data_IF_931826768040
#
_entry.id   IF_931826768040
#
_cell.length_a   1.000
_cell.length_b   1.000
_cell.length_c   1.000
_cell.angle_alpha   90.00
_cell.angle_beta   90.00
_cell.angle_gamma   90.00
#
_symmetry.space_group_name_H-M   'P 1'
#
loop_
_entity.id
_entity.type
_entity.pdbx_description
1 polymer ?
#
# COMPACT_ATOMS: atom_id res chain seq x y z
N UNK A 1 5.76 -27.79 44.63
CA UNK A 1 6.46 -28.38 43.32
C UNK A 1 5.35 -29.02 42.29
N UNK A 2 3.92 -29.07 42.55
CA UNK A 2 2.95 -29.76 42.53
C UNK A 2 2.18 -29.73 41.20
N UNK A 3 2.71 -28.48 40.34
CA UNK A 3 1.29 -28.44 39.07
C UNK A 3 1.72 -28.88 38.07
N UNK A 4 2.93 -29.95 37.89
CA UNK A 4 3.72 -30.35 36.58
C UNK A 4 3.29 -31.92 36.43
N UNK A 5 2.52 -32.51 37.21
CA UNK A 5 2.23 -33.82 37.48
C UNK A 5 0.80 -33.90 36.74
N UNK A 6 0.15 -32.92 36.16
CA UNK A 6 -1.03 -33.18 35.97
C UNK A 6 -1.20 -32.74 34.66
N UNK A 7 0.06 -32.23 33.49
CA UNK A 7 0.01 -32.26 32.36
C UNK A 7 0.38 -33.07 31.55
N UNK A 8 1.52 -33.90 32.33
CA UNK A 8 1.55 -35.31 31.41
C UNK A 8 0.58 -36.04 31.27
N UNK A 9 -0.29 -36.48 32.03
CA UNK A 9 -1.05 -37.26 32.00
C UNK A 9 -2.06 -37.04 31.73
N UNK A 10 -2.28 -35.84 30.85
CA UNK A 10 -3.28 -35.60 29.43
C UNK A 10 -2.63 -35.74 28.25
N UNK A 11 -1.01 -35.85 28.23
CA UNK A 11 -0.91 -35.99 26.78
C UNK A 11 -0.48 -37.69 26.59
N UNK A 12 -0.39 -38.14 27.88
CA UNK A 12 -0.15 -40.01 27.65
C UNK A 12 -1.85 -40.40 27.25
N UNK A 13 -2.49 -39.55 27.62
CA UNK A 13 -3.93 -40.33 27.64
C UNK A 13 -4.28 -39.56 25.86
N UNK A 14 -3.74 -38.97 26.00
CA UNK A 14 -4.72 -38.06 23.85
C UNK A 14 -3.27 -39.10 23.15
N UNK A 15 -2.51 -39.55 23.02
CA UNK A 15 -1.44 -40.49 22.48
C UNK A 15 -2.08 -41.90 22.39
N UNK A 16 -3.04 -42.54 23.51
CA UNK A 16 -3.47 -43.46 23.55
C UNK A 16 -4.79 -43.61 22.53
N UNK A 17 -5.47 -42.57 22.57
CA UNK A 17 -6.72 -42.86 21.64
C UNK A 17 -6.64 -42.33 20.51
N UNK A 18 -4.92 -41.90 19.61
CA UNK A 18 -4.89 -41.78 18.29
C UNK A 18 -4.40 -43.66 17.87
N UNK A 19 -3.64 -44.61 18.99
CA UNK A 19 -4.17 -45.55 18.43
C UNK A 19 -5.09 -47.17 18.34
N UNK A 20 -6.25 -46.61 18.29
CA UNK A 20 -7.44 -47.24 18.29
C UNK A 20 -8.03 -47.09 16.69
N UNK A 21 -7.56 -47.03 15.90
CA UNK A 21 -8.05 -46.20 14.61
C UNK A 21 -9.15 -47.43 13.94
N UNK A 22 -10.22 -47.17 14.60
CA UNK A 22 -11.82 -47.68 13.68
C UNK A 22 -12.40 -46.64 13.10
N UNK A 23 -11.87 -46.90 11.61
CA UNK A 23 -12.37 -46.12 10.94
C UNK A 23 -13.88 -46.14 11.01
N UNK A 24 -14.60 -45.06 11.22
CA UNK A 24 -16.23 -45.29 10.21
C UNK A 24 -16.32 -45.63 9.04
N UNK A 25 -17.01 -46.67 8.77
CA UNK A 25 -17.55 -46.83 7.45
C UNK A 25 -18.18 -46.02 6.77
N UNK A 26 -17.98 -45.05 6.03
CA UNK A 26 -18.74 -44.72 4.79
C UNK A 26 -19.97 -45.18 4.61
N UNK A 27 -21.14 -44.94 4.63
CA UNK A 27 -22.31 -45.13 4.67
C UNK A 27 -22.67 -44.45 3.10
N UNK A 28 -22.33 -45.52 1.84
CA UNK A 28 -23.17 -44.20 0.71
C UNK A 28 -24.34 -44.18 0.15
N UNK A 29 -25.06 -43.04 1.22
CA UNK A 29 -26.10 -42.49 0.86
C UNK A 29 -26.67 -42.15 -0.84
N UNK A 30 -27.18 -43.28 -1.74
CA UNK A 30 -27.65 -43.18 -2.71
C UNK A 30 -29.07 -42.06 -3.14
N UNK A 31 -28.48 -40.75 -3.59
CA UNK A 31 -29.72 -39.92 -3.92
C UNK A 31 -30.23 -40.51 -4.88
N UNK A 32 -31.37 -40.92 -5.55
CA UNK A 32 -31.94 -41.42 -6.77
C UNK A 32 -32.63 -39.45 -7.11
N UNK A 33 -32.44 -39.00 -7.98
CA UNK A 33 -33.75 -38.13 -8.48
C UNK A 33 -33.38 -36.36 -8.50
N UNK A 34 -33.07 -36.08 -9.96
CA UNK A 34 -34.22 -35.36 -10.15
C UNK A 34 -33.33 -35.26 -12.05
N UNK A 35 -34.21 -35.98 -13.16
CA UNK A 35 -34.09 -35.69 -14.87
C UNK A 35 -34.45 -34.64 -14.37
N UNK A 36 -34.31 -33.26 -14.88
CA UNK A 36 -35.24 -32.30 -16.05
C UNK A 36 -34.37 -32.19 -17.54
N UNK A 37 -35.04 -32.78 -17.98
CA UNK A 37 -34.77 -32.59 -19.86
C UNK A 37 -34.55 -30.99 -19.81
N UNK A 38 -33.72 -30.61 -20.07
CA UNK A 38 -33.49 -29.31 -20.60
C UNK A 38 -33.04 -28.86 -22.08
N UNK A 39 -34.07 -29.50 -23.00
CA UNK A 39 -34.04 -29.79 -24.55
C UNK A 39 -32.75 -28.52 -24.90
N UNK A 40 -31.39 -28.77 -25.34
CA UNK A 40 -30.91 -27.64 -26.32
C UNK A 40 -30.57 -27.98 -27.25
N UNK A 41 -31.05 -27.42 -28.53
CA UNK A 41 -31.30 -27.40 -29.81
C UNK A 41 -29.92 -27.16 -30.04
N UNK A 42 -28.88 -28.22 -30.55
CA UNK A 42 -27.49 -27.74 -31.42
C UNK A 42 -28.06 -27.56 -33.18
N UNK A 43 -28.23 -26.60 -33.35
CA UNK A 43 -28.52 -26.37 -34.75
C UNK A 43 -28.20 -24.49 -34.84
N UNK A 44 -26.95 -24.00 -34.72
CA UNK A 44 -25.87 -23.07 -35.60
C UNK A 44 -24.66 -23.61 -35.70
N UNK A 45 -24.43 -24.92 -36.19
CA UNK A 45 -23.51 -25.04 -37.12
C UNK A 45 -23.01 -23.76 -38.31
N UNK A 46 -22.54 -22.42 -37.77
CA UNK A 46 -22.17 -21.19 -38.54
C UNK A 46 -21.10 -22.12 -40.23
N UNK A 47 -21.13 -22.57 -40.85
CA UNK A 47 -20.74 -23.17 -42.25
C UNK A 47 -20.20 -21.96 -42.74
N UNK A 48 -19.16 -21.44 -42.01
CA UNK A 48 -18.29 -20.26 -42.96
C UNK A 48 -17.50 -20.60 -43.89
N UNK A 49 -18.26 -21.22 -45.46
CA UNK A 49 -17.47 -21.14 -46.36
C UNK A 49 -16.24 -21.10 -46.39
N UNK A 50 -15.30 -21.98 -47.17
CA UNK A 50 -13.66 -21.67 -46.99
C UNK A 50 -13.95 -21.70 -48.82
N UNK A 51 -13.67 -20.07 -48.67
CA UNK A 51 -13.01 -19.85 -50.05
C UNK A 51 -11.35 -20.15 -50.22
N UNK A 52 -10.93 -20.67 -51.27
CA UNK A 52 -9.76 -21.04 -50.95
C UNK A 52 -9.09 -19.34 -51.88
N UNK A 53 -8.61 -18.75 -50.93
CA UNK A 53 -8.16 -17.82 -51.30
C UNK A 53 -6.66 -17.59 -52.59
N UNK A 54 -6.40 -17.08 -53.10
CA UNK A 54 -5.27 -17.44 -54.19
C UNK A 54 -3.51 -17.55 -53.32
N UNK A 55 -2.68 -18.53 -53.70
CA UNK A 55 -1.67 -18.42 -53.72
C UNK A 55 -1.51 -16.70 -54.53
N UNK A 56 -1.02 -16.03 -54.06
CA UNK A 56 -0.48 -14.59 -53.39
C UNK A 56 0.97 -14.99 -52.73
N UNK A 57 1.96 -15.21 -53.83
CA UNK A 57 3.55 -14.73 -53.15
C UNK A 57 3.91 -13.83 -52.46
N UNK A 58 3.07 -13.57 -51.06
CA UNK A 58 3.57 -12.68 -49.96
C UNK A 58 5.35 -13.18 -49.81
N UNK A 59 6.14 -12.35 -49.91
CA UNK A 59 7.50 -12.38 -49.44
C UNK A 59 7.10 -11.76 -48.47
N UNK A 60 6.82 -12.21 -47.92
CA UNK A 60 7.03 -12.12 -45.85
C UNK A 60 8.54 -11.67 -45.55
N UNK A 61 8.15 -9.82 -45.08
CA UNK A 61 9.06 -9.30 -44.91
C UNK A 61 10.03 -9.81 -43.49
N UNK A 62 11.01 -10.66 -43.66
CA UNK A 62 11.85 -11.33 -42.58
C UNK A 62 12.44 -9.80 -41.94
N UNK A 63 11.48 -9.66 -40.91
CA UNK A 63 11.97 -8.92 -39.27
C UNK A 63 12.98 -9.61 -38.77
N UNK A 64 14.34 -8.87 -39.32
CA UNK A 64 15.20 -9.35 -38.47
C UNK A 64 15.84 -9.21 -37.55
N UNK A 65 15.36 -10.23 -36.47
CA UNK A 65 15.36 -10.18 -34.68
C UNK A 65 16.86 -9.72 -34.39
N UNK A 66 16.74 -8.30 -34.37
CA UNK A 66 17.71 -7.54 -33.70
C UNK A 66 18.32 -8.71 -32.07
N UNK A 67 19.68 -8.51 -32.20
CA UNK A 67 20.04 -9.61 -31.29
C UNK A 67 20.74 -8.76 -30.36
N UNK A 68 20.29 -8.02 -29.14
CA UNK A 68 20.12 -7.36 -28.45
C UNK A 68 21.10 -8.13 -27.29
N UNK A 69 22.20 -7.55 -27.05
CA UNK A 69 23.05 -8.79 -25.65
C UNK A 69 22.64 -7.79 -24.62
N UNK A 70 22.53 -9.13 -23.56
CA UNK A 70 21.93 -8.97 -22.08
C UNK A 70 22.66 -8.10 -21.06
N UNK A 71 22.16 -7.22 -20.31
CA UNK A 71 22.76 -6.13 -19.81
C UNK A 71 23.47 -6.57 -18.58
N UNK A 72 23.11 -7.73 -18.25
CA UNK A 72 24.01 -8.68 -17.08
C UNK A 72 25.07 -9.30 -17.42
N UNK A 73 24.84 -10.45 -18.61
CA UNK A 73 25.49 -11.28 -18.24
C UNK A 73 26.12 -11.36 -19.85
N UNK A 74 26.00 -10.44 -20.75
CA UNK A 74 26.57 -9.62 -22.00
C UNK A 74 26.39 -10.78 -23.05
N UNK A 75 25.66 -12.10 -22.61
CA UNK A 75 25.27 -12.76 -23.62
C UNK A 75 24.34 -12.10 -24.75
N UNK A 76 24.14 -12.81 -25.90
CA UNK A 76 23.36 -12.47 -27.15
C UNK A 76 21.77 -13.16 -26.83
N UNK A 77 20.73 -12.72 -26.96
CA UNK A 77 19.70 -13.86 -26.88
C UNK A 77 18.32 -12.69 -27.96
N UNK A 78 17.37 -14.26 -28.47
CA UNK A 78 16.67 -13.58 -28.89
C UNK A 78 15.50 -12.77 -28.54
N UNK A 79 15.39 -11.57 -28.86
CA UNK A 79 14.31 -10.98 -28.63
C UNK A 79 12.31 -11.24 -29.16
N UNK A 80 11.65 -11.60 -28.35
CA UNK A 80 10.39 -11.56 -28.23
C UNK A 80 9.61 -10.43 -28.61
N UNK A 81 8.27 -10.18 -29.08
CA UNK A 81 7.48 -9.25 -29.40
C UNK A 81 8.06 -8.06 -28.04
N UNK A 82 8.42 -8.36 -27.17
CA UNK A 82 8.68 -7.12 -26.15
C UNK A 82 10.37 -7.09 -25.83
N UNK A 83 11.06 -5.93 -26.14
CA UNK A 83 12.07 -5.77 -25.86
C UNK A 83 12.71 -5.61 -24.37
N UNK A 84 13.36 -6.28 -24.28
CA UNK A 84 13.76 -6.79 -22.61
C UNK A 84 15.42 -6.70 -22.64
N UNK A 85 15.90 -6.05 -21.47
CA UNK A 85 17.40 -5.55 -20.95
C UNK A 85 18.20 -7.01 -20.78
N UNK A 86 17.47 -7.87 -19.91
CA UNK A 86 18.08 -9.12 -19.19
C UNK A 86 17.49 -10.79 -20.54
N UNK A 87 18.53 -11.64 -20.88
CA UNK A 87 18.26 -12.65 -21.37
C UNK A 87 17.52 -13.76 -20.42
N UNK A 88 16.80 -14.48 -21.02
CA UNK A 88 15.52 -15.28 -19.74
C UNK A 88 16.13 -16.15 -18.72
N UNK A 89 17.52 -16.29 -18.98
CA UNK A 89 18.24 -16.73 -17.99
C UNK A 89 18.27 -16.04 -16.48
N UNK A 90 18.81 -14.78 -17.25
CA UNK A 90 19.15 -13.41 -16.02
C UNK A 90 17.92 -13.28 -15.44
N UNK A 91 16.54 -12.64 -16.01
CA UNK A 91 15.30 -12.65 -15.47
C UNK A 91 14.55 -13.60 -14.69
N UNK A 92 14.79 -14.81 -14.94
CA UNK A 92 14.42 -16.19 -14.05
C UNK A 92 15.74 -16.03 -12.69
N UNK A 93 16.62 -15.80 -12.69
CA UNK A 93 17.37 -15.89 -11.46
C UNK A 93 16.89 -14.11 -10.94
N UNK A 94 16.86 -13.34 -11.28
CA UNK A 94 16.35 -11.83 -10.41
C UNK A 94 14.61 -12.48 -10.08
N UNK A 95 14.18 -12.61 -10.33
CA UNK A 95 12.69 -13.31 -10.21
C UNK A 95 12.94 -14.11 -9.01
N UNK A 96 13.74 -15.36 -9.17
CA UNK A 96 13.92 -16.34 -7.88
C UNK A 96 14.96 -15.42 -7.03
N UNK A 97 15.86 -14.39 -7.30
CA UNK A 97 16.16 -13.38 -5.72
C UNK A 97 15.13 -12.41 -5.66
N UNK A 98 14.33 -11.82 -5.99
CA UNK A 98 12.92 -11.54 -5.43
C UNK A 98 12.00 -12.17 -4.75
N UNK A 99 11.94 -13.25 -5.51
CA UNK A 99 11.18 -14.77 -4.15
C UNK A 99 11.76 -14.82 -3.34
N UNK A 100 13.42 -14.88 -3.16
CA UNK A 100 13.75 -15.34 -1.89
C UNK A 100 13.71 -14.24 -0.70
N UNK A 101 13.68 -13.52 -1.49
CA UNK A 101 13.75 -12.40 -0.16
C UNK A 101 12.55 -11.99 0.28
N UNK A 102 11.42 -12.27 -0.78
CA UNK A 102 9.95 -11.92 -0.14
C UNK A 102 10.03 -13.18 0.92
N UNK A 103 9.88 -14.27 0.53
CA UNK A 103 10.34 -15.53 1.45
C UNK A 103 10.71 -15.23 3.10
N UNK A 104 12.30 -14.71 2.80
CA UNK A 104 12.56 -14.27 4.02
C UNK A 104 11.99 -13.17 4.57
N UNK A 105 11.59 -12.26 4.34
CA UNK A 105 10.71 -11.23 4.71
C UNK A 105 9.40 -11.36 5.16
N UNK A 106 8.69 -12.01 4.53
CA UNK A 106 7.43 -12.74 5.18
C UNK A 106 7.53 -13.00 6.56
N UNK A 107 8.90 -14.32 6.43
CA UNK A 107 9.13 -15.33 7.87
C UNK A 107 9.24 -14.11 8.76
N UNK A 108 9.99 -13.22 8.69
CA UNK A 108 10.43 -12.36 9.85
C UNK A 108 9.41 -11.46 10.33
N UNK A 109 9.05 -11.67 11.60
CA UNK A 109 8.04 -10.27 12.22
C UNK A 109 8.70 -9.92 12.69
N UNK A 110 8.39 -8.27 13.19
CA UNK A 110 9.00 -7.03 13.27
C UNK A 110 9.90 -6.76 12.36
N UNK A 111 9.48 -7.12 11.31
CA UNK A 111 10.54 -5.49 9.80
C UNK A 111 9.52 -5.47 8.89
N UNK A 112 10.02 -4.99 8.11
CA UNK A 112 9.39 -4.29 7.23
C UNK A 112 9.76 -4.66 5.73
N UNK A 113 8.35 -5.19 4.67
CA UNK A 113 8.67 -6.24 3.98
C UNK A 113 9.20 -5.66 2.97
N UNK A 114 9.51 -4.03 2.90
CA UNK A 114 10.09 -3.71 1.44
C UNK A 114 11.63 -3.19 1.70
N UNK A 115 11.52 -2.80 2.37
CA UNK A 115 13.09 -2.43 2.92
C UNK A 115 13.88 -3.66 3.93
N UNK A 116 13.39 -4.48 4.87
CA UNK A 116 14.22 -5.15 6.11
C UNK A 116 14.23 -4.32 7.10
N UNK A 117 14.18 -3.19 7.35
CA UNK A 117 14.47 -2.35 8.71
C UNK A 117 13.63 -2.89 9.92
N UNK A 118 14.15 -3.37 10.80
CA UNK A 118 13.45 -3.83 12.37
C UNK A 118 12.42 -2.43 12.54
N UNK A 119 11.30 -2.84 12.99
CA UNK A 119 9.92 -1.90 13.17
C UNK A 119 9.61 -1.95 14.46
N UNK A 120 9.32 -1.10 15.38
CA UNK A 120 8.99 -0.77 16.52
C UNK A 120 8.19 -1.76 16.95
N UNK A 121 7.74 -2.86 17.54
CA UNK A 121 6.93 -3.74 18.22
C UNK A 121 5.43 -3.08 18.13
N UNK A 122 5.40 -2.28 18.28
CA UNK A 122 3.91 -1.82 18.24
C UNK A 122 3.69 -1.08 17.17
N UNK A 123 4.34 -0.94 15.79
CA UNK A 123 4.18 -0.11 14.66
C UNK A 123 4.20 -1.93 13.82
N UNK A 124 4.69 -2.98 14.16
CA UNK A 124 4.98 -3.77 13.39
C UNK A 124 3.95 -4.84 13.54
N UNK A 125 3.09 -4.86 14.49
CA UNK A 125 1.52 -5.14 14.90
C UNK A 125 0.56 -4.72 14.02
N UNK A 126 0.55 -3.44 13.71
CA UNK A 126 -0.50 -2.42 12.85
C UNK A 126 -0.16 -2.61 11.32
N UNK A 127 1.11 -2.42 10.90
CA UNK A 127 2.02 -1.91 9.63
C UNK A 127 2.56 -3.28 9.00
N UNK A 128 2.44 -3.61 8.04
CA UNK A 128 3.60 -4.20 7.48
C UNK A 128 4.94 -3.65 6.70
N UNK A 129 4.80 -2.54 6.45
CA UNK A 129 5.53 -1.67 6.13
C UNK A 129 6.11 -0.51 6.69
N UNK A 130 7.17 -0.15 7.16
CA UNK A 130 7.84 0.90 7.72
C UNK A 130 7.11 2.25 7.47
N UNK A 131 7.57 3.30 8.60
CA UNK A 131 6.47 4.83 8.14
C UNK A 131 7.28 5.30 6.87
N UNK A 132 8.47 5.40 6.34
CA UNK A 132 9.65 5.61 5.50
C UNK A 132 8.78 4.81 4.22
N UNK A 133 8.67 3.85 4.07
CA UNK A 133 8.19 2.93 2.98
C UNK A 133 6.53 3.20 2.69
N UNK A 134 5.93 3.30 3.56
CA UNK A 134 4.17 3.58 3.61
C UNK A 134 4.01 5.08 3.00
N UNK A 135 5.17 6.12 3.34
CA UNK A 135 5.47 7.41 2.71
C UNK A 135 5.37 7.35 1.62
N UNK A 136 6.74 7.02 1.18
CA UNK A 136 6.89 6.83 -0.49
C UNK A 136 6.21 5.82 -1.11
N UNK A 137 5.63 4.97 -0.55
CA UNK A 137 3.96 4.31 -1.52
C UNK A 137 2.89 5.37 -1.68
N UNK A 138 2.70 6.48 -0.48
CA UNK A 138 1.31 6.96 -0.77
C UNK A 138 1.41 8.10 -1.55
N UNK A 139 3.42 8.84 -1.76
CA UNK A 139 3.43 9.74 -2.79
C UNK A 139 3.53 9.12 -3.95
N UNK A 140 4.01 7.67 -4.24
CA UNK A 140 4.14 7.23 -5.31
C UNK A 140 2.42 6.97 -6.38
N UNK A 141 1.96 6.97 -5.25
CA UNK A 141 -0.12 6.03 -5.54
C UNK A 141 -0.06 7.50 -5.96
N UNK A 142 -0.04 8.85 -5.15
CA UNK A 142 -0.37 10.56 -5.33
C UNK A 142 0.20 10.71 -6.93
N UNK A 143 1.18 10.86 -7.21
CA UNK A 143 2.08 10.93 -8.36
C UNK A 143 1.59 10.50 -9.75
N UNK A 144 1.24 8.88 -9.33
CA UNK A 144 0.72 8.00 -10.26
C UNK A 144 -0.66 8.93 -10.79
N UNK A 145 -1.66 8.91 -9.98
CA UNK A 145 -3.01 9.79 -10.41
C UNK A 145 -3.12 10.74 -10.66
N UNK A 146 -2.05 11.77 -10.23
CA UNK A 146 -1.56 12.81 -11.09
C UNK A 146 -1.37 13.27 -12.26
N UNK A 147 -0.37 11.92 -12.57
CA UNK A 147 0.01 11.86 -14.17
C UNK A 147 -0.93 10.82 -15.13
N UNK A 148 -2.11 10.48 -14.29
CA UNK A 148 -3.48 9.56 -14.98
C UNK A 148 -3.53 8.30 -15.05
N UNK A 149 -2.04 7.90 -14.52
CA UNK A 149 -1.53 6.78 -14.35
C UNK A 149 -2.51 5.35 -13.01
N UNK A 150 -2.69 3.83 -13.64
CA UNK A 150 -3.21 3.75 -12.47
C UNK A 150 -2.45 3.42 -11.32
N UNK A 151 -3.33 3.78 -10.13
CA UNK A 151 -2.19 3.50 -8.42
C UNK A 151 -1.83 2.11 -8.33
N UNK A 152 -2.40 1.17 -9.22
CA UNK A 152 -2.27 -0.03 -8.96
C UNK A 152 -0.86 -0.54 -9.73
N UNK A 153 -1.34 -0.98 -10.66
CA UNK A 153 -0.08 -1.34 -11.99
C UNK A 153 0.44 -0.38 -12.76
N UNK A 154 0.58 1.29 -12.60
CA UNK A 154 1.49 2.20 -12.99
C UNK A 154 0.84 2.37 -14.40
N UNK A 155 -0.47 1.51 -15.35
CA UNK A 155 -0.28 1.83 -16.76
C UNK A 155 -1.32 2.55 -17.02
N UNK A 156 -1.57 2.76 -18.28
CA UNK A 156 -2.43 3.62 -18.83
C UNK A 156 -3.91 3.34 -18.10
N UNK A 157 -4.41 4.63 -17.96
CA UNK A 157 -5.79 4.76 -17.24
C UNK A 157 -7.08 5.24 -18.55
N UNK A 158 -7.71 4.66 -18.95
CA UNK A 158 -8.67 4.92 -19.69
C UNK A 158 -9.38 6.30 -19.62
N UNK A 159 -9.79 6.61 -17.91
CA UNK A 159 -10.84 6.99 -17.71
C UNK A 159 -10.08 8.16 -16.40
N UNK A 160 -9.60 9.54 -16.58
CA UNK A 160 -9.17 10.15 -15.52
C UNK A 160 -9.89 10.26 -13.70
N UNK A 161 -11.41 10.28 -14.74
CA UNK A 161 -12.14 10.15 -13.54
C UNK A 161 -12.07 8.89 -11.90
N UNK A 162 -10.99 7.94 -12.67
CA UNK A 162 -10.18 6.86 -11.57
C UNK A 162 -9.19 7.11 -11.40
N UNK A 163 -8.92 6.21 -9.91
CA UNK A 163 -7.79 6.04 -9.84
C UNK A 163 -6.76 4.93 -9.96
N UNK A 164 -7.73 4.45 -10.85
CA UNK A 164 -7.72 2.73 -11.24
C UNK A 164 -8.15 2.32 -12.80
N UNK A 165 -7.27 1.66 -12.81
CA UNK A 165 -7.63 1.91 -15.02
C UNK A 165 -8.56 0.72 -15.04
N UNK A 166 -9.00 0.11 -16.46
CA UNK A 166 -10.24 -0.97 -16.28
C UNK A 166 -9.98 -2.10 -15.98
N UNK A 167 -8.93 -2.31 -16.36
CA UNK A 167 -8.28 -3.81 -16.70
C UNK A 167 -8.03 -4.11 -15.24
N UNK A 168 -7.73 -3.21 -14.51
CA UNK A 168 -7.16 -3.58 -12.60
C UNK A 168 -8.72 -3.56 -11.92
N UNK A 169 -9.82 -3.21 -12.61
CA UNK A 169 -11.32 -2.67 -12.17
C UNK A 169 -11.79 -4.28 -12.52
N UNK A 170 -11.64 -4.74 -13.69
CA UNK A 170 -12.23 -5.69 -13.85
C UNK A 170 -11.64 -7.05 -13.34
N UNK A 171 -10.28 -7.15 -12.99
CA UNK A 171 -9.41 -7.92 -12.33
C UNK A 171 -10.08 -8.39 -10.92
N UNK A 172 -10.58 -7.15 -10.45
CA UNK A 172 -10.94 -7.09 -8.83
C UNK A 172 -12.46 -7.69 -8.86
N UNK A 173 -12.84 -7.69 -10.18
CA UNK A 173 -14.45 -7.90 -10.40
C UNK A 173 -14.84 -9.59 -10.39
N UNK A 174 -14.15 -10.00 -11.11
CA UNK A 174 -13.96 -11.57 -11.60
C UNK A 174 -13.19 -12.12 -10.13
N UNK A 175 -12.17 -11.60 -9.42
CA UNK A 175 -11.84 -12.11 -8.37
C UNK A 175 -12.71 -12.17 -7.07
N UNK A 176 -13.76 -10.91 -6.93
CA UNK A 176 -15.07 -10.96 -6.32
C UNK A 176 -15.86 -12.05 -6.36
N UNK A 177 -15.77 -12.56 -7.80
CA UNK A 177 -16.99 -13.71 -8.67
C UNK A 177 -16.41 -14.87 -8.06
N UNK A 178 -15.05 -15.03 -8.05
CA UNK A 178 -14.32 -16.15 -7.57
C UNK A 178 -14.44 -16.75 -6.44
N UNK A 179 -14.35 -15.29 -5.20
CA UNK A 179 -14.44 -16.05 -4.00
C UNK A 179 -15.74 -16.36 -3.69
N UNK A 180 -16.39 -15.19 -4.06
CA UNK A 180 -18.14 -15.55 -3.89
C UNK A 180 -18.89 -17.17 -4.76
N UNK A 181 -18.02 -17.22 -5.59
CA UNK A 181 -18.71 -19.19 -5.99
C UNK A 181 -18.24 -20.11 -5.08
N UNK A 182 -17.03 -19.55 -4.60
CA UNK A 182 -16.01 -20.62 -3.54
C UNK A 182 -16.82 -20.62 -1.87
N UNK A 183 -17.40 -19.62 -1.68
CA UNK A 183 -17.83 -19.54 0.03
C UNK A 183 -17.04 -18.30 0.31
N UNK A 184 -15.73 -17.61 0.19
CA UNK A 184 -14.54 -17.30 0.34
C UNK A 184 -14.96 -15.59 0.78
N UNK A 185 -15.21 -15.02 1.62
CA UNK A 185 -14.63 -13.79 2.01
C UNK A 185 -14.16 -13.32 1.17
N UNK A 186 -14.50 -11.62 0.59
CA UNK A 186 -14.28 -10.84 -0.14
C UNK A 186 -12.79 -9.63 -0.12
N UNK A 187 -13.08 -9.78 1.50
CA UNK A 187 -12.01 -8.93 1.98
C UNK A 187 -10.67 -10.01 2.22
N UNK A 188 -10.85 -10.71 3.06
CA UNK A 188 -9.72 -11.83 3.70
C UNK A 188 -9.39 -13.37 3.30
N UNK A 189 -10.57 -13.74 2.02
CA UNK A 189 -10.30 -14.87 1.36
C UNK A 189 -10.75 -16.32 2.49
N UNK A 190 -10.86 -16.25 3.46
CA UNK A 190 -11.76 -17.15 4.37
C UNK A 190 -12.66 -17.73 3.92
N UNK A 191 -12.47 -18.77 4.46
CA UNK A 191 -14.17 -19.30 4.15
C UNK A 191 -15.28 -18.71 5.30
N UNK A 192 -16.32 -18.46 4.55
CA UNK A 192 -17.67 -18.40 4.98
C UNK A 192 -17.87 -19.56 6.34
N UNK A 193 -18.42 -19.06 7.49
CA UNK A 193 -19.59 -20.72 7.50
C UNK A 193 -21.00 -20.21 7.16
N UNK A 194 -21.41 -21.55 7.64
CA UNK A 194 -23.06 -21.65 7.26
C UNK A 194 -23.91 -20.10 7.48
N UNK A 195 -23.73 -19.83 8.78
CA UNK A 195 -24.53 -18.24 9.39
C UNK A 195 -23.74 -17.08 8.34
N UNK A 196 -22.64 -17.42 7.76
CA UNK A 196 -22.26 -16.16 7.07
C UNK A 196 -22.35 -15.89 5.74
N UNK A 197 -23.42 -17.49 5.20
CA UNK A 197 -23.18 -17.53 3.47
C UNK A 197 -23.94 -16.62 2.82
N UNK A 198 -24.88 -16.11 3.87
CA UNK A 198 -26.04 -14.64 3.62
C UNK A 198 -24.87 -13.59 3.44
N UNK A 199 -23.81 -12.93 3.69
CA UNK A 199 -22.81 -11.85 3.29
C UNK A 199 -21.66 -12.57 2.85
N UNK A 200 -21.44 -11.51 1.86
CA UNK A 200 -19.97 -11.35 1.01
C UNK A 200 -18.82 -11.34 2.11
N UNK A 201 -19.10 -11.51 3.42
CA UNK A 201 -17.53 -10.91 3.92
C UNK A 201 -17.96 -11.35 5.50
N UNK A 202 -17.22 -12.07 6.08
CA UNK A 202 -17.08 -12.92 7.08
C UNK A 202 -17.39 -12.00 8.56
N UNK A 203 -17.96 -12.16 9.65
CA UNK A 203 -17.62 -11.73 10.73
C UNK A 203 -16.90 -10.62 11.36
N UNK A 204 -15.58 -11.35 10.97
CA UNK A 204 -14.58 -10.71 11.86
C UNK A 204 -14.04 -9.45 10.71
N UNK A 205 -14.51 -9.62 9.68
CA UNK A 205 -14.26 -8.47 8.57
C UNK A 205 -15.12 -7.36 8.97
N UNK A 206 -16.66 -7.62 9.33
CA UNK A 206 -17.48 -7.16 9.40
C UNK A 206 -17.68 -6.11 10.83
N UNK A 207 -17.13 -6.99 11.18
CA UNK A 207 -16.46 -6.18 13.04
C UNK A 207 -15.26 -5.12 12.99
N UNK A 208 -14.47 -5.82 12.10
CA UNK A 208 -13.52 -4.77 12.01
C UNK A 208 -13.74 -3.35 11.61
N UNK A 209 -14.56 -3.57 10.32
CA UNK A 209 -15.38 -2.38 9.38
C UNK A 209 -16.38 -0.84 10.68
N UNK A 210 -16.45 -2.16 11.60
CA UNK A 210 -17.63 -0.86 12.73
C UNK A 210 -16.29 -0.21 13.24
N UNK A 211 -15.54 -0.62 14.27
CA UNK A 211 -14.10 -0.20 15.19
C UNK A 211 -13.91 0.68 14.02
N UNK A 212 -13.80 0.53 12.69
CA UNK A 212 -12.76 1.69 11.96
C UNK A 212 -13.63 2.53 11.69
N UNK A 213 -14.96 2.81 11.90
CA UNK A 213 -15.86 4.15 11.36
C UNK A 213 -16.36 4.63 12.64
N UNK A 214 -16.44 4.17 13.80
CA UNK A 214 -16.93 4.51 15.02
C UNK A 214 -16.06 5.17 15.80
N UNK A 215 -14.21 4.56 15.85
CA UNK A 215 -13.46 5.48 16.59
C UNK A 215 -13.43 6.82 15.88
N UNK A 216 -13.82 8.13 16.02
CA UNK A 216 -14.49 8.96 15.52
C UNK A 216 -12.81 9.52 15.61
N UNK A 217 -12.37 9.36 14.73
CA UNK A 217 -11.00 9.82 13.74
C UNK A 217 -12.23 10.07 12.87
N UNK A 218 -12.83 11.63 12.85
CA UNK A 218 -12.89 12.73 12.01
C UNK A 218 -11.68 12.98 11.45
N UNK A 219 -11.10 12.78 10.46
CA UNK A 219 -9.75 13.59 9.45
C UNK A 219 -9.07 14.43 10.67
N UNK A 220 -7.86 14.45 11.24
CA UNK A 220 -7.38 15.81 11.93
C UNK A 220 -7.35 16.88 10.29
N UNK A 221 -7.07 16.17 9.33
CA UNK A 221 -7.23 16.83 7.91
C UNK A 221 -8.43 17.84 7.45
N UNK A 222 -9.24 17.14 8.29
CA UNK A 222 -10.97 17.81 7.82
C UNK A 222 -11.11 19.05 9.06
N UNK A 223 -10.43 18.85 10.34
CA UNK A 223 -10.20 20.25 11.64
C UNK A 223 -9.16 21.03 11.13
N UNK A 224 -8.22 20.11 10.58
CA UNK A 224 -7.26 21.81 9.80
C UNK A 224 -7.98 22.63 8.76
N UNK A 225 -8.65 21.85 7.80
CA UNK A 225 -9.45 22.79 6.65
C UNK A 225 -10.57 23.67 7.45
N UNK A 226 -11.13 23.10 8.91
CA UNK A 226 -12.25 24.04 9.19
C UNK A 226 -11.65 25.20 9.68
N UNK A 227 -10.34 25.19 10.55
CA UNK A 227 -9.32 26.10 11.65
C UNK A 227 -8.90 26.76 10.67
N UNK A 228 -8.35 26.41 9.57
CA UNK A 228 -7.84 27.06 8.45
C UNK A 228 -8.87 28.24 8.02
N UNK A 229 -9.77 27.90 7.27
CA UNK A 229 -11.12 28.45 6.81
C UNK A 229 -11.21 29.56 7.84
N UNK A 230 -11.33 29.42 9.40
CA UNK A 230 -11.53 29.92 10.44
C UNK A 230 -10.78 31.38 10.58
N UNK A 231 -9.33 31.19 10.27
CA UNK A 231 -8.57 31.94 10.83
C UNK A 231 -7.98 33.12 9.38
N UNK A 232 -8.65 32.31 8.04
CA UNK A 232 -8.93 33.34 7.02
C UNK A 232 -10.33 34.39 6.89
N UNK A 233 -11.08 33.55 7.62
CA UNK A 233 -11.90 34.71 7.62
C UNK A 233 -11.95 35.82 8.79
N UNK A 234 -10.83 34.74 9.52
CA UNK A 234 -10.95 36.06 10.91
C UNK A 234 -9.97 37.32 10.72
N UNK A 235 -8.65 36.98 9.43
CA UNK A 235 -7.61 37.54 8.84
C UNK A 235 -8.23 38.70 8.22
N UNK A 236 -9.41 38.48 7.37
CA UNK A 236 -10.41 39.32 6.14
C UNK A 236 -11.39 40.05 6.97
N UNK A 237 -10.80 41.25 8.04
CA UNK A 237 -11.69 41.91 8.41
C UNK A 237 -13.21 42.48 7.74
N UNK A 238 -14.01 41.67 8.17
CA UNK A 238 -15.58 41.66 7.82
C UNK A 238 -16.04 43.07 7.66
N UNK A 239 -15.59 43.84 6.84
CA UNK A 239 -16.55 45.20 6.48
C UNK A 239 -18.15 44.98 5.94
N UNK A 240 -18.58 45.47 6.14
CA UNK A 240 -20.08 44.98 5.55
C UNK A 240 -20.34 45.22 4.37
N UNK A 241 -20.96 43.90 3.43
CA UNK A 241 -22.12 44.45 2.70
C UNK A 241 -23.40 43.65 2.87
N UNK A 242 -24.48 44.38 2.50
CA UNK A 242 -25.84 43.94 2.56
C UNK A 242 -26.30 43.01 1.36
N UNK A 243 -27.23 41.79 1.71
CA UNK A 243 -27.54 40.92 0.43
C UNK A 243 -28.59 41.90 -0.31
N UNK A 244 -28.57 41.12 -1.75
CA UNK A 244 -29.59 41.64 -2.50
C UNK A 244 -29.70 40.02 -3.57
N UNK A 245 -31.08 40.11 -3.66
CA UNK A 245 -31.19 38.54 -4.16
C UNK A 245 -30.76 37.43 -4.77
N UNK A 246 -30.45 36.19 -5.67
CA UNK A 246 -30.74 35.90 -6.34
C UNK A 246 -30.95 33.95 -5.92
N UNK A 247 -31.95 33.80 -6.68
CA UNK A 247 -32.81 32.19 -6.53
C UNK A 247 -31.29 30.96 -6.50
N UNK A 248 -31.46 30.02 -6.06
CA UNK A 248 -31.29 28.29 -5.86
C UNK A 248 -31.94 27.72 -4.94
N UNK A 249 -32.59 26.68 -5.79
CA UNK A 249 -32.71 25.87 -4.71
C UNK A 249 -32.09 25.26 -4.34
N UNK A 250 -32.22 24.50 -2.90
CA UNK A 250 -32.54 23.68 -2.13
C UNK A 250 -31.37 21.96 -2.10
N UNK A 251 -30.78 21.80 -1.56
CA UNK A 251 -30.81 20.66 -0.72
C UNK A 251 -29.30 20.59 0.35
N UNK A 252 -29.67 21.22 1.31
CA UNK A 252 -28.51 20.44 2.64
C UNK A 252 -29.39 20.36 3.77
N UNK A 253 -29.51 19.41 4.73
CA UNK A 253 -30.15 19.45 5.95
C UNK A 253 -29.16 20.32 7.04
N UNK A 254 -29.15 21.44 7.43
CA UNK A 254 -28.68 21.68 8.57
C UNK A 254 -28.40 20.89 9.89
N UNK A 255 -27.94 20.61 10.25
CA UNK A 255 -28.05 20.21 11.71
C UNK A 255 -27.84 21.48 12.46
N UNK A 256 -29.24 21.83 13.32
CA UNK A 256 -29.32 23.16 14.12
C UNK A 256 -28.60 22.96 15.97
N UNK A 257 -27.54 23.36 15.98
CA UNK A 257 -26.66 23.64 17.03
C UNK A 257 -27.17 24.00 17.92
N UNK A 258 -28.46 23.81 18.71
CA UNK A 258 -29.15 23.92 19.99
C UNK A 258 -28.25 24.59 21.04
N UNK A 259 -27.91 25.93 21.23
CA UNK A 259 -27.16 26.49 22.91
C UNK A 259 -27.82 26.41 23.30
N UNK A 260 -27.43 26.72 24.67
CA UNK A 260 -28.66 26.26 26.09
C UNK A 260 -28.88 27.93 25.71
N UNK A 261 -30.25 28.15 26.42
CA UNK A 261 -31.25 29.25 26.17
C UNK A 261 -30.76 30.26 27.52
N UNK A 262 -29.90 31.63 26.82
CA UNK A 262 -29.69 32.65 27.81
C UNK A 262 -28.03 32.80 27.85
N UNK A 263 -27.22 31.82 27.27
CA UNK A 263 -25.33 32.06 27.12
C UNK A 263 -25.73 32.83 26.06
N UNK A 264 -24.71 33.80 25.74
CA UNK A 264 -24.18 34.47 24.87
C UNK A 264 -23.01 33.34 24.04
N UNK A 265 -22.29 33.83 23.03
CA UNK A 265 -21.61 33.70 22.14
C UNK A 265 -20.09 33.41 23.15
N UNK A 266 -19.78 35.14 23.72
CA UNK A 266 -18.44 35.41 24.31
C UNK A 266 -18.46 34.24 25.43
N UNK A 267 -19.64 33.91 26.49
CA UNK A 267 -19.58 33.18 27.71
C UNK A 267 -19.13 31.75 27.34
N UNK A 268 -19.75 31.53 26.36
CA UNK A 268 -19.27 30.19 25.98
C UNK A 268 -17.77 30.02 25.74
N UNK A 269 -17.36 30.77 25.23
CA UNK A 269 -15.67 30.65 24.86
C UNK A 269 -15.07 30.96 26.23
N UNK A 270 -15.55 32.03 27.16
CA UNK A 270 -14.77 32.42 28.30
C UNK A 270 -15.16 30.94 29.36
N UNK A 271 -15.83 30.17 29.17
CA UNK A 271 -16.08 28.89 30.23
C UNK A 271 -15.35 27.76 29.49
N UNK A 272 -15.27 27.65 28.56
CA UNK A 272 -14.36 26.92 27.59
C UNK A 272 -12.78 27.04 28.00
N UNK A 273 -12.09 28.27 28.48
CA UNK A 273 -11.00 28.57 28.23
C UNK A 273 -10.32 27.76 29.91
N UNK A 274 -11.55 27.92 30.93
CA UNK A 274 -11.42 27.56 32.02
C UNK A 274 -11.22 26.25 32.43
N UNK A 275 -11.82 25.06 31.93
CA UNK A 275 -11.18 24.12 31.72
C UNK A 275 -9.90 23.46 31.64
N UNK A 276 -8.92 24.55 30.35
CA UNK A 276 -7.56 23.98 30.10
C UNK A 276 -6.45 24.34 31.51
N UNK A 277 -6.91 25.13 32.54
CA UNK A 277 -5.70 25.35 33.48
C UNK A 277 -5.72 25.02 34.56
N UNK A 278 -5.05 23.78 34.72
CA UNK A 278 -5.12 23.00 36.26
C UNK A 278 -4.93 21.53 36.03
N UNK A 279 -3.32 21.36 35.91
CA UNK A 279 -2.59 20.43 36.58
C UNK A 279 -1.07 20.83 36.81
N UNK A 280 -0.33 21.73 38.11
CA UNK A 280 0.94 21.42 38.27
C UNK A 280 1.00 20.68 39.32
N UNK A 281 1.46 19.44 38.86
CA UNK A 281 1.69 18.31 40.47
C UNK A 281 3.24 18.21 40.37
N UNK A 282 3.69 19.20 41.53
CA UNK A 282 4.83 18.54 42.31
C UNK A 282 5.74 17.18 41.74
N UNK A 283 6.69 17.60 41.45
CA UNK A 283 7.76 16.53 41.72
C UNK A 283 9.37 16.97 42.26
N UNK A 284 9.26 16.32 43.57
CA UNK A 284 10.54 16.69 44.38
C UNK A 284 12.29 16.26 43.86
N UNK A 285 12.97 17.70 43.87
CA UNK A 285 14.22 17.88 43.40
C UNK A 285 15.02 17.45 44.52
N UNK A 286 15.95 16.42 44.50
CA UNK A 286 16.75 16.01 45.24
C UNK A 286 18.59 15.40 44.11
N UNK A 287 19.00 16.50 44.14
CA UNK A 287 20.64 16.60 43.75
C UNK A 287 21.18 15.41 44.07
N UNK A 288 21.66 15.08 43.63
CA UNK A 288 22.70 13.91 43.45
C UNK A 288 24.04 14.17 42.29
N UNK A 289 25.16 15.15 42.43
CA UNK A 289 26.51 15.39 41.98
C UNK A 289 26.82 13.90 41.29
N UNK A 290 26.89 13.55 39.71
CA UNK A 290 28.36 13.23 38.62
C UNK A 290 28.61 14.24 37.96
N UNK A 291 29.67 14.60 38.15
CA UNK A 291 30.38 15.40 37.00
C UNK A 291 30.87 14.63 35.68
N UNK A 292 30.23 15.68 34.59
CA UNK A 292 30.70 14.84 33.08
C UNK A 292 30.36 16.25 32.20
N UNK A 293 31.30 17.01 31.85
CA UNK A 293 31.26 18.15 31.05
C UNK A 293 30.56 17.64 30.06
N UNK A 294 29.98 18.78 29.13
CA UNK A 294 29.32 19.63 28.05
C UNK A 294 30.78 19.59 27.22
N UNK A 295 30.64 19.33 25.94
CA UNK A 295 31.51 19.90 24.72
C UNK A 295 32.66 19.12 23.99
N UNK A 296 31.87 18.29 23.17
CA UNK A 296 33.12 17.23 23.09
C UNK A 296 32.58 17.85 21.38
N UNK A 297 33.54 19.19 20.69
CA UNK A 297 33.52 19.72 19.60
C UNK A 297 34.16 18.16 18.83
N UNK A 298 33.31 18.28 17.49
CA UNK A 298 33.31 17.22 16.37
C UNK A 298 34.41 16.89 15.93
N UNK A 299 34.66 15.44 15.49
CA UNK A 299 35.70 15.19 14.99
C UNK A 299 36.13 16.05 13.67
N UNK A 300 37.32 16.34 13.43
CA UNK A 300 37.92 17.48 12.65
C UNK A 300 38.42 16.24 11.39
N UNK A 301 38.14 15.31 11.15
CA UNK A 301 39.08 14.48 9.94
C UNK A 301 37.95 13.42 9.09
N UNK A 302 36.33 14.42 8.94
CA UNK A 302 36.09 14.06 7.84
C UNK A 302 36.78 14.25 6.48
N UNK A 303 37.44 13.05 5.91
CA UNK A 303 38.07 12.77 4.35
C UNK A 303 35.99 12.43 3.78
N UNK A 304 36.37 12.67 2.22
CA UNK A 304 35.69 12.45 0.87
C UNK A 304 35.66 10.92 0.72
N UNK A 305 34.53 10.13 0.89
CA UNK A 305 35.07 8.81 0.56
C UNK A 305 34.85 8.47 -0.94
N UNK A 306 35.05 9.33 -1.74
CA UNK A 306 35.81 9.30 -3.21
C UNK A 306 36.42 9.96 -3.40
N UNK A 307 36.99 10.87 -3.34
CA UNK A 307 38.58 11.78 -3.58
C UNK A 307 39.29 11.82 -2.44
N UNK A 308 39.04 11.32 -1.23
CA UNK A 308 40.49 10.99 -0.50
C UNK A 308 40.58 12.55 0.72
N UNK A 309 39.66 13.62 0.01
CA UNK A 309 39.80 15.33 0.51
C UNK A 309 39.20 15.45 1.83
N UNK A 310 39.98 15.99 2.66
CA UNK A 310 39.20 16.73 3.61
C UNK A 310 38.08 17.40 3.52
N UNK A 311 36.94 17.59 4.23
CA UNK A 311 35.93 18.26 3.92
C UNK A 311 35.78 19.16 4.93
N UNK A 312 36.07 20.48 4.31
CA UNK A 312 36.18 21.72 5.23
C UNK A 312 34.01 21.65 6.14
N UNK A 313 34.10 22.44 7.05
CA UNK A 313 33.00 22.63 7.31
C UNK A 313 31.81 23.32 6.18
N UNK A 314 32.36 24.19 5.45
CA UNK A 314 32.12 25.02 4.44
C UNK A 314 31.86 24.17 3.06
N UNK A 315 32.43 23.18 3.14
CA UNK A 315 32.08 21.73 1.97
C UNK A 315 31.21 21.10 2.13
N UNK A 316 30.30 21.09 3.67
CA UNK A 316 29.09 20.24 3.60
C UNK A 316 27.86 20.60 2.99
N UNK A 317 27.47 19.78 2.18
CA UNK A 317 26.09 20.40 1.46
C UNK A 317 24.88 19.88 2.67
N UNK A 318 23.82 20.91 2.55
CA UNK A 318 22.70 20.50 3.57
C UNK A 318 22.27 19.08 4.10
N UNK A 319 22.81 18.46 3.53
CA UNK A 319 22.32 16.72 3.62
C UNK A 319 23.50 16.30 4.65
N UNK A 320 23.19 16.23 5.69
CA UNK A 320 24.31 15.84 6.63
C UNK A 320 24.05 14.23 7.39
N UNK A 321 23.80 14.05 6.05
CA UNK A 321 24.24 12.30 6.04
C UNK A 321 25.46 11.80 4.77
N UNK A 322 25.46 12.30 3.89
CA UNK A 322 26.57 12.05 3.37
C UNK A 322 28.30 12.36 3.26
N UNK A 323 28.91 11.04 2.93
CA UNK A 323 30.37 11.49 3.34
C UNK A 323 31.14 11.66 1.76
N UNK A 324 30.74 12.89 1.37
CA UNK A 324 31.01 13.32 -0.29
C UNK A 324 30.67 14.92 -0.35
N UNK A 325 32.34 14.93 -0.79
CA UNK A 325 32.41 16.58 -0.84
C UNK A 325 31.41 17.29 -1.95
N UNK A 326 31.39 18.36 -2.14
CA UNK A 326 30.53 19.01 -3.09
C UNK A 326 30.69 18.97 -4.50
N UNK A 327 32.47 18.92 -4.34
CA UNK A 327 33.27 18.86 -5.99
C UNK A 327 32.55 17.21 -6.44
N UNK A 328 32.74 16.16 -5.94
CA UNK A 328 32.68 15.08 -5.77
C UNK A 328 30.80 14.71 -6.32
N UNK A 329 30.10 15.40 -5.80
CA UNK A 329 28.52 15.33 -6.16
C UNK A 329 28.16 16.05 -7.13
N UNK A 330 29.00 17.34 -7.80
CA UNK A 330 28.54 17.87 -9.00
C UNK A 330 29.23 16.71 -10.08
N UNK A 331 30.13 16.20 -10.09
CA UNK A 331 30.75 15.43 -11.26
C UNK A 331 29.98 14.59 -11.79
N UNK A 332 28.81 13.85 -10.79
CA UNK A 332 27.95 12.71 -11.13
C UNK A 332 27.00 13.95 -11.89
N UNK A 333 26.50 14.69 -11.65
CA UNK A 333 25.24 15.29 -12.28
C UNK A 333 25.64 15.54 -13.70
N UNK A 334 26.81 16.16 -13.99
CA UNK A 334 27.34 16.56 -15.67
C UNK A 334 27.59 15.03 -16.81
N UNK A 335 27.23 13.57 -16.22
CA UNK A 335 27.25 12.44 -17.07
C UNK A 335 26.05 12.06 -17.84
N UNK A 336 24.84 13.01 -17.63
CA UNK A 336 23.29 12.72 -17.78
C UNK A 336 23.32 14.09 -19.33
N UNK A 337 23.69 15.04 -19.69
CA UNK A 337 23.36 15.74 -20.59
C UNK A 337 25.01 15.91 -21.75
N UNK A 338 24.95 15.28 -22.09
CA UNK A 338 25.22 15.66 -23.65
C UNK A 338 25.71 13.77 -24.33
N UNK A 339 24.42 14.08 -25.56
CA UNK A 339 24.83 12.79 -26.67
C UNK A 339 23.33 13.24 -27.86
N UNK A 340 23.70 14.64 -28.29
CA UNK A 340 22.99 14.57 -29.57
C UNK A 340 24.52 15.46 -30.70
N UNK A 341 24.16 14.86 -32.14
CA UNK A 341 24.92 15.60 -32.94
C UNK A 341 26.24 15.31 -33.09
N UNK A 342 26.32 14.19 -34.23
CA UNK A 342 27.44 14.38 -35.38
C UNK A 342 27.12 12.67 -35.91
N UNK A 343 26.25 12.78 -37.09
CA UNK A 343 26.18 11.76 -38.08
C UNK A 343 26.30 12.69 -39.93
N UNK A 344 27.28 13.19 -40.37
CA UNK A 344 27.65 13.65 -41.65
C UNK A 344 29.07 13.04 -42.08
N UNK A 345 29.04 12.16 -42.46
CA UNK A 345 29.66 11.93 -43.38
C UNK A 345 29.96 10.63 -44.23
#
# INVERSE_FOLDING_TARGET
>A
MDHLSSTKQFIDEALKTAEQGTLPKEESNHISGHDSDHLLDPEHMNLHQFLPMGDVGEEEPHLTAETIGCTRCKKQFEQGPRKYKLCPYCRKLQRERSRRWQQKTKEKVGVCRRCGITMDPGESEQFVLCGKCRGSLRTKKRHRAEEGRCVHCSGENENSAYKVCGRCRSNDKERRISLEKRGLCNRCATLLTDLERDHKVCLKCRNKKRYCKGAGRKSLHEQVDVAAAAAVALANGTKNLSPSNSNLSSNSGAASLHLPDGMTVQEFLLSAQQHLGGGAGHLHLLHSRSTHDPLSMGDANKVCLKCGVGISIDDVNNNGSSNFCGKCLESESNLFMNSESSAQH
#
